data_IF_745320307820
#
_entry.id   IF_745320307820
#
_cell.length_a   1.000
_cell.length_b   1.000
_cell.length_c   1.000
_cell.angle_alpha   90.00
_cell.angle_beta   90.00
_cell.angle_gamma   90.00
#
_symmetry.space_group_name_H-M   'P 1'
#
loop_
_entity.id
_entity.type
_entity.pdbx_description
1 polymer ?
#
# COMPACT_ATOMS: atom_id res chain seq x y z
N UNK A 1 -17.24 -3.81 -11.97
CA UNK A 1 -16.57 -4.87 -12.41
C UNK A 1 -17.18 -5.72 -13.25
N UNK A 2 -16.85 -6.11 -14.54
CA UNK A 2 -17.34 -6.89 -15.55
C UNK A 2 -16.49 -8.03 -15.38
N UNK A 3 -16.96 -9.09 -16.08
CA UNK A 3 -16.14 -10.58 -16.36
C UNK A 3 -15.03 -10.26 -17.60
N UNK A 4 -14.82 -9.77 -18.09
CA UNK A 4 -13.88 -9.20 -19.04
C UNK A 4 -12.52 -8.11 -17.88
N UNK A 5 -12.59 -7.78 -17.15
CA UNK A 5 -11.76 -7.32 -15.91
C UNK A 5 -10.69 -8.09 -14.99
N UNK A 6 -12.12 -9.26 -14.72
CA UNK A 6 -11.39 -10.37 -14.07
C UNK A 6 -10.10 -11.41 -15.13
N UNK A 7 -10.97 -11.52 -16.49
CA UNK A 7 -10.31 -12.27 -17.32
C UNK A 7 -8.84 -11.44 -17.88
N UNK A 8 -8.64 -10.74 -17.87
CA UNK A 8 -7.15 -10.25 -18.20
C UNK A 8 -5.72 -10.34 -17.77
N UNK A 9 -6.02 -10.45 -16.87
CA UNK A 9 -4.79 -10.88 -15.64
C UNK A 9 -4.32 -9.95 -15.02
N UNK A 10 -4.73 -8.65 -15.35
CA UNK A 10 -3.79 -7.15 -15.33
C UNK A 10 -4.40 -7.20 -13.48
N UNK A 11 -3.42 -7.62 -12.63
CA UNK A 11 -3.77 -7.48 -11.50
C UNK A 11 -3.93 -5.87 -10.59
N UNK A 12 -2.98 -5.32 -11.33
CA UNK A 12 -2.99 -3.44 -11.15
C UNK A 12 -3.99 -3.06 -11.08
N UNK A 13 -4.95 -3.30 -12.67
CA UNK A 13 -5.89 -2.91 -13.10
C UNK A 13 -7.15 -3.30 -12.41
N UNK A 14 -7.15 -4.79 -12.01
CA UNK A 14 -8.10 -4.94 -10.93
C UNK A 14 -8.36 -4.51 -9.64
N UNK A 15 -7.37 -4.21 -8.97
CA UNK A 15 -7.31 -3.77 -7.54
C UNK A 15 -7.45 -2.43 -7.42
N UNK A 16 -7.06 -1.52 -8.79
CA UNK A 16 -7.51 -0.20 -9.06
C UNK A 16 -8.92 0.29 -9.29
N UNK A 17 -9.47 -0.92 -9.87
CA UNK A 17 -11.40 -0.98 -10.02
C UNK A 17 -11.62 -1.45 -9.04
N UNK A 18 -11.28 -2.49 -8.38
CA UNK A 18 -12.00 -2.29 -6.67
C UNK A 18 -11.85 -1.19 -5.85
N UNK A 19 -10.59 -0.57 -5.88
CA UNK A 19 -10.37 0.87 -4.70
C UNK A 19 -11.43 1.60 -5.44
N UNK A 20 -11.89 1.79 -6.78
CA UNK A 20 -12.73 3.20 -6.93
C UNK A 20 -13.73 2.50 -6.74
N UNK A 21 -14.54 1.29 -7.39
CA UNK A 21 -15.56 0.88 -7.15
C UNK A 21 -16.59 0.71 -6.11
N UNK A 22 -15.40 0.39 -4.80
CA UNK A 22 -16.04 -0.01 -3.49
C UNK A 22 -15.87 0.69 -2.59
N UNK A 23 -15.49 2.42 -2.46
CA UNK A 23 -15.27 2.89 -1.49
C UNK A 23 -16.51 3.30 -1.40
N UNK A 24 -17.24 4.00 -2.14
CA UNK A 24 -18.59 4.47 -1.52
C UNK A 24 -19.55 3.09 -1.24
N UNK A 25 -20.32 1.96 -2.03
CA UNK A 25 -20.84 1.27 -1.24
C UNK A 25 -20.40 0.86 -0.26
N UNK A 26 -18.92 0.58 0.10
CA UNK A 26 -18.70 -0.04 1.39
C UNK A 26 -18.87 1.31 2.75
N UNK A 27 -18.75 2.15 2.23
CA UNK A 27 -18.92 3.54 3.12
C UNK A 27 -20.50 3.71 3.40
N UNK A 28 -21.38 3.46 2.42
CA UNK A 28 -22.56 4.16 2.66
C UNK A 28 -23.32 2.25 3.70
N UNK A 29 -22.60 1.19 3.45
CA UNK A 29 -22.89 -0.03 4.31
C UNK A 29 -22.63 0.13 5.68
N UNK A 30 -21.34 0.64 5.54
CA UNK A 30 -20.83 0.58 7.51
C UNK A 30 -21.53 2.05 7.80
N UNK A 31 -22.25 2.91 7.23
CA UNK A 31 -22.96 4.00 8.09
C UNK A 31 -24.40 3.73 8.25
N UNK A 32 -25.14 2.45 7.33
CA UNK A 32 -26.36 1.61 7.74
C UNK A 32 -26.23 0.66 9.03
N UNK A 33 -25.11 0.51 9.02
CA UNK A 33 -24.58 -0.59 10.24
C UNK A 33 -24.31 0.30 11.26
N UNK A 34 -23.78 1.29 11.20
CA UNK A 34 -23.74 1.84 12.73
C UNK A 34 -24.84 2.59 13.04
N UNK A 35 -25.95 3.18 12.05
CA UNK A 35 -27.07 3.80 12.56
C UNK A 35 -27.88 2.23 13.20
N UNK A 36 -27.51 0.72 12.44
CA UNK A 36 -28.76 -0.38 12.81
C UNK A 36 -28.35 -0.28 14.42
N UNK A 37 -29.36 -0.07 15.62
CA UNK A 37 -28.97 -0.33 16.90
C UNK A 37 -29.49 -1.97 17.14
N UNK A 38 -28.13 -2.56 17.37
CA UNK A 38 -27.95 -4.08 18.08
C UNK A 38 -28.40 -4.17 19.33
N UNK A 39 -29.05 -5.25 19.79
CA UNK A 39 -29.27 -5.42 21.50
C UNK A 39 -27.75 -5.35 22.07
N UNK A 40 -26.88 -4.04 22.71
CA UNK A 40 -25.99 -3.84 23.61
C UNK A 40 -24.87 -3.78 22.55
N UNK A 41 -24.40 -3.12 22.73
CA UNK A 41 -22.65 -2.64 22.44
C UNK A 41 -21.84 -2.95 21.16
N UNK A 42 -22.92 -3.24 20.14
CA UNK A 42 -22.04 -3.82 18.82
C UNK A 42 -21.90 -2.38 17.68
N UNK A 43 -21.00 -1.71 18.44
CA UNK A 43 -20.54 -0.22 17.90
C UNK A 43 -19.48 -0.84 17.24
N UNK A 44 -19.45 -0.60 15.90
CA UNK A 44 -18.22 -0.31 15.17
C UNK A 44 -17.08 0.65 15.61
N UNK A 45 -15.95 0.40 16.15
CA UNK A 45 -14.87 1.33 16.90
C UNK A 45 -13.81 1.61 15.78
N UNK A 46 -12.82 0.33 15.17
CA UNK A 46 -12.23 0.47 13.76
C UNK A 46 -12.76 -0.64 13.04
N UNK A 47 -12.17 0.07 11.83
CA UNK A 47 -11.64 -0.64 10.77
C UNK A 47 -10.54 -1.45 10.39
N UNK A 48 -9.90 -3.10 10.22
CA UNK A 48 -9.06 -3.28 10.13
C UNK A 48 -9.20 -3.70 8.30
N UNK A 49 -8.30 -3.63 7.57
CA UNK A 49 -8.23 -3.75 5.81
C UNK A 49 -7.02 -4.33 5.49
N UNK A 50 -7.27 -4.87 3.95
CA UNK A 50 -5.95 -5.23 3.37
C UNK A 50 -5.42 -4.24 2.77
N UNK A 51 -3.99 -4.19 3.08
CA UNK A 51 -3.20 -2.86 2.44
C UNK A 51 -2.98 -2.55 1.32
N UNK A 52 -3.57 -3.40 0.09
CA UNK A 52 -4.26 -3.48 -1.02
C UNK A 52 -5.47 -2.66 -1.22
N UNK A 53 -5.87 -2.72 -0.66
CA UNK A 53 -7.93 -1.82 -0.30
C UNK A 53 -7.97 -0.91 0.42
N UNK A 54 -6.84 0.14 -0.30
CA UNK A 54 -6.57 1.45 0.70
C UNK A 54 -8.12 2.55 0.47
N UNK A 55 -9.25 2.02 -0.72
CA UNK A 55 -10.70 2.28 -0.24
C UNK A 55 -11.37 1.97 1.11
N UNK A 56 -10.66 1.48 1.42
CA UNK A 56 -11.28 1.28 3.24
C UNK A 56 -10.38 2.15 4.66
N UNK A 57 -9.52 2.83 3.96
CA UNK A 57 -8.87 3.71 4.40
C UNK A 57 -9.39 5.12 4.42
N UNK A 58 -10.14 5.02 3.46
CA UNK A 58 -10.80 6.63 2.36
C UNK A 58 -12.26 6.41 3.66
N UNK A 59 -13.07 5.00 3.77
CA UNK A 59 -13.95 5.24 4.50
C UNK A 59 -14.24 5.16 5.89
N UNK A 60 -12.66 4.59 6.27
CA UNK A 60 -12.31 4.97 7.81
C UNK A 60 -12.58 6.76 7.89
N UNK A 61 -11.66 7.07 7.31
CA UNK A 61 -11.66 8.40 7.30
C UNK A 61 -13.15 9.17 7.03
N UNK A 62 -14.18 8.93 6.20
CA UNK A 62 -15.16 9.57 5.91
C UNK A 62 -16.00 9.65 7.77
N UNK A 63 -15.97 8.37 7.97
CA UNK A 63 -16.84 7.99 9.31
C UNK A 63 -16.32 8.54 10.42
N UNK A 64 -15.18 8.95 10.44
CA UNK A 64 -14.11 9.29 11.82
C UNK A 64 -13.94 8.45 12.85
N UNK A 65 -13.78 7.36 11.74
CA UNK A 65 -13.24 5.86 12.67
C UNK A 65 -11.45 5.65 12.43
N UNK A 66 -11.11 4.94 13.57
CA UNK A 66 -9.62 5.00 13.39
C UNK A 66 -9.74 3.50 12.96
N UNK A 67 -8.24 3.18 11.74
CA UNK A 67 -8.13 2.01 10.79
C UNK A 67 -6.81 1.45 11.03
N UNK A 68 -6.78 0.37 10.93
CA UNK A 68 -5.65 -0.13 11.15
C UNK A 68 -5.36 -1.12 9.58
N UNK A 69 -4.11 -1.22 8.83
CA UNK A 69 -3.70 -2.14 7.98
C UNK A 69 -3.22 -3.09 8.48
N UNK A 70 -3.88 -4.23 7.86
CA UNK A 70 -4.00 -5.77 7.58
C UNK A 70 -2.27 -5.91 6.45
N UNK A 71 -1.15 -6.19 6.52
CA UNK A 71 -0.25 -6.90 5.73
C UNK A 71 -0.76 -8.17 5.47
N UNK A 72 -1.27 -8.45 4.62
CA UNK A 72 -1.16 -10.11 3.83
C UNK A 72 -0.29 -10.54 3.03
N UNK A 73 0.91 -9.61 2.80
CA UNK A 73 2.08 -10.24 2.13
C UNK A 73 3.57 -10.05 2.94
N UNK A 74 4.25 -11.28 2.44
CA UNK A 74 5.33 -11.49 3.64
C UNK A 74 6.40 -10.26 3.40
N UNK A 75 7.22 -10.53 4.83
CA UNK A 75 7.71 -9.14 4.95
C UNK A 75 9.15 -8.78 4.05
N UNK A 76 9.34 -10.14 3.45
CA UNK A 76 10.45 -9.72 2.45
C UNK A 76 9.58 -8.82 1.09
N UNK A 77 8.51 -9.64 0.59
CA UNK A 77 7.81 -9.14 -0.42
C UNK A 77 7.45 -7.03 -0.24
N UNK A 78 7.07 -6.97 1.01
CA UNK A 78 7.01 -5.84 1.71
C UNK A 78 7.76 -5.14 1.90
N UNK A 79 9.32 -5.42 1.94
CA UNK A 79 10.60 -4.80 1.92
C UNK A 79 10.95 -4.63 0.39
N UNK A 80 11.03 -5.12 -0.43
CA UNK A 80 10.77 -4.96 -1.84
C UNK A 80 10.04 -4.21 -2.35
N UNK A 81 8.95 -3.97 -2.36
CA UNK A 81 8.26 -2.42 -2.92
C UNK A 81 8.38 -1.38 -1.58
N UNK A 82 9.08 -1.74 -0.42
CA UNK A 82 9.69 -0.30 0.25
C UNK A 82 10.63 0.38 -0.39
N UNK A 83 11.92 -0.71 -1.15
CA UNK A 83 13.25 -0.22 -1.84
C UNK A 83 12.83 0.01 -3.62
N UNK A 84 11.43 -0.18 -3.89
CA UNK A 84 11.86 -0.11 -5.01
C UNK A 84 11.44 1.15 -5.64
N UNK A 85 11.22 2.10 -4.97
CA UNK A 85 11.39 3.85 -5.52
C UNK A 85 13.06 4.15 -5.47
N UNK A 86 13.82 3.60 -4.57
CA UNK A 86 15.54 3.93 -5.15
C UNK A 86 16.13 2.90 -5.93
N UNK A 87 15.53 1.90 -6.17
CA UNK A 87 15.97 0.69 -7.08
C UNK A 87 15.60 1.29 -8.19
N UNK A 88 14.71 2.13 -8.32
CA UNK A 88 14.20 2.74 -10.01
C UNK A 88 14.88 4.09 -10.12
N UNK A 89 15.15 4.33 -9.01
CA UNK A 89 15.96 6.01 -9.01
C UNK A 89 17.93 5.68 -9.71
N UNK A 90 17.99 4.38 -9.17
CA UNK A 90 19.39 4.10 -9.18
C UNK A 90 19.67 2.99 -10.60
N UNK A 91 18.35 2.91 -11.53
CA UNK A 91 18.69 2.32 -12.60
C UNK A 91 19.02 0.71 -12.48
N UNK A 92 18.09 0.41 -11.39
CA UNK A 92 18.05 -1.01 -11.10
C UNK A 92 16.96 -1.81 -11.84
N UNK A 93 15.81 -0.79 -11.88
CA UNK A 93 14.35 -1.28 -12.65
C UNK A 93 14.32 -0.23 -13.93
N UNK A 94 13.75 -1.05 -14.70
CA UNK A 94 13.50 -2.55 -15.26
C UNK A 94 15.17 -3.42 -14.63
N UNK A 95 15.02 -4.67 -14.35
CA UNK A 95 15.86 -5.43 -14.53
C UNK A 95 16.63 -5.88 -15.62
N UNK A 96 18.13 -5.68 -15.58
CA UNK A 96 18.38 -6.21 -16.93
C UNK A 96 18.89 -7.78 -16.77
N UNK A 97 18.47 -8.33 -18.52
CA UNK A 97 18.59 -9.58 -18.97
C UNK A 97 19.48 -10.30 -18.24
N UNK A 98 20.66 -9.56 -18.13
CA UNK A 98 22.39 -10.29 -17.61
C UNK A 98 22.51 -10.78 -15.98
N UNK A 99 21.61 -10.15 -15.43
CA UNK A 99 21.81 -9.62 -13.91
C UNK A 99 20.75 -10.56 -13.16
N UNK A 100 19.52 -11.27 -13.68
CA UNK A 100 18.32 -11.57 -12.56
C UNK A 100 18.77 -12.89 -11.19
N UNK A 101 20.26 -13.28 -11.44
CA UNK A 101 21.15 -13.97 -10.40
C UNK A 101 21.84 -13.19 -9.17
N UNK A 102 21.62 -11.92 -9.74
CA UNK A 102 22.33 -10.91 -8.96
C UNK A 102 21.82 -10.06 -7.60
N UNK A 103 22.61 -10.04 -6.51
CA UNK A 103 21.56 -9.90 -5.33
C UNK A 103 21.27 -8.03 -5.16
N UNK A 104 19.90 -8.14 -4.42
CA UNK A 104 19.35 -6.59 -4.97
C UNK A 104 20.40 -6.04 -3.84
N UNK A 105 20.79 -4.54 -4.17
CA UNK A 105 21.55 -3.89 -3.48
C UNK A 105 20.72 -3.81 -2.12
N UNK A 106 21.08 -3.66 -1.35
CA UNK A 106 20.39 -3.17 0.43
C UNK A 106 19.50 -4.70 0.84
N UNK A 107 19.41 -5.19 0.07
CA UNK A 107 17.90 -6.60 0.59
C UNK A 107 18.60 -7.90 0.59
N UNK A 108 19.81 -7.82 0.88
CA UNK A 108 20.07 -9.65 1.09
C UNK A 108 19.35 -10.14 2.15
N UNK A 109 18.88 -11.84 1.41
CA UNK A 109 19.42 -12.49 0.41
C UNK A 109 18.65 -12.25 -0.91
N UNK A 110 17.90 -11.19 -1.17
CA UNK A 110 16.91 -11.07 -2.22
C UNK A 110 17.63 -10.96 -3.40
N UNK A 111 17.46 -11.80 -4.51
CA UNK A 111 17.86 -11.48 -5.53
C UNK A 111 16.90 -10.70 -6.67
N UNK A 112 17.59 -10.33 -7.75
CA UNK A 112 16.15 -9.39 -8.89
C UNK A 112 15.58 -10.23 -9.67
N UNK A 113 15.63 -11.66 -10.09
CA UNK A 113 14.46 -12.60 -10.16
C UNK A 113 13.57 -12.99 -8.91
N UNK A 114 13.99 -12.53 -7.83
CA UNK A 114 12.79 -12.56 -6.94
C UNK A 114 11.98 -11.44 -6.23
N UNK A 115 12.32 -10.82 -7.40
CA UNK A 115 11.70 -8.97 -7.15
C UNK A 115 9.97 -9.38 -7.73
N UNK A 116 9.19 -9.22 -7.34
CA UNK A 116 7.74 -9.09 -7.68
C UNK A 116 7.43 -8.64 -9.22
N UNK A 117 8.25 -8.52 -10.07
CA UNK A 117 8.40 -7.07 -10.86
C UNK A 117 7.59 -8.01 -12.28
N UNK A 118 7.44 -9.17 -12.37
CA UNK A 118 6.81 -9.48 -13.59
C UNK A 118 5.01 -10.17 -13.89
N UNK A 119 4.21 -9.83 -12.18
CA UNK A 119 3.13 -10.16 -11.77
C UNK A 119 2.38 -8.81 -12.10
N UNK A 120 3.28 -7.82 -12.20
CA UNK A 120 2.37 -6.83 -12.81
C UNK A 120 2.85 -5.77 -13.94
N UNK A 121 1.58 -6.08 -15.06
CA UNK A 121 2.16 -5.75 -16.77
C UNK A 121 3.00 -4.86 -16.15
N UNK A 122 2.42 -3.01 -16.56
CA UNK A 122 3.06 -1.90 -16.26
C UNK A 122 3.76 -1.67 -14.95
N UNK A 123 4.85 -1.56 -15.53
CA UNK A 123 5.84 -1.07 -14.05
C UNK A 123 5.27 0.16 -13.61
N UNK A 124 4.45 1.76 -14.53
CA UNK A 124 4.22 2.73 -14.23
C UNK A 124 2.94 2.56 -13.09
N UNK A 125 1.99 1.50 -13.68
CA UNK A 125 1.00 1.54 -12.89
C UNK A 125 0.99 0.35 -11.24
N UNK A 126 1.92 0.16 -11.14
CA UNK A 126 3.21 -0.81 -10.26
C UNK A 126 3.40 0.34 -8.64
N UNK A 127 4.36 1.19 -9.75
CA UNK A 127 4.62 2.49 -9.04
C UNK A 127 3.72 2.74 -8.29
N UNK A 128 2.57 3.47 -9.04
CA UNK A 128 1.83 4.43 -8.80
C UNK A 128 0.77 3.39 -8.06
N UNK A 129 0.70 2.16 -8.01
CA UNK A 129 0.04 1.44 -6.43
C UNK A 129 0.97 1.33 -5.42
N UNK A 130 2.38 1.33 -5.56
CA UNK A 130 3.06 0.91 -4.06
C UNK A 130 3.12 2.76 -3.75
N UNK A 131 2.93 3.91 -4.28
CA UNK A 131 3.31 5.14 -4.23
C UNK A 131 1.31 5.71 -3.28
N UNK A 132 0.83 4.41 -3.51
CA UNK A 132 -0.53 4.87 -3.09
C UNK A 132 -1.03 3.78 -1.59
N UNK A 133 -0.44 3.02 -1.39
CA UNK A 133 -0.18 1.97 -0.36
C UNK A 133 0.97 2.41 0.71
N UNK A 134 0.56 2.12 1.82
CA UNK A 134 1.49 3.25 2.89
C UNK A 134 2.81 1.97 3.13
N UNK A 135 3.29 1.42 2.79
CA UNK A 135 4.56 0.63 2.48
C UNK A 135 5.26 1.05 4.09
N UNK A 136 5.73 2.31 3.61
CA UNK A 136 6.98 2.90 4.20
C UNK A 136 6.12 3.12 5.51
N UNK A 137 5.38 3.32 5.88
CA UNK A 137 4.69 3.67 7.14
C UNK A 137 4.86 2.37 8.13
N UNK A 138 4.34 0.96 7.42
CA UNK A 138 4.37 -0.14 8.17
C UNK A 138 5.88 -0.46 8.76
N UNK A 139 7.27 -0.15 8.50
CA UNK A 139 8.10 -0.94 9.32
C UNK A 139 9.29 0.62 8.97
N UNK A 140 8.87 1.15 10.04
CA UNK A 140 9.80 2.47 9.99
C UNK A 140 11.33 1.83 10.36
N UNK A 141 10.83 0.91 11.76
CA UNK A 141 12.67 0.57 12.41
C UNK A 141 13.65 -0.03 11.35
N UNK A 142 12.97 -1.02 10.70
CA UNK A 142 13.58 -2.21 9.89
C UNK A 142 14.34 -0.83 8.46
N UNK A 143 13.64 -0.76 8.06
CA UNK A 143 13.91 0.06 7.07
C UNK A 143 14.88 1.27 6.95
N UNK A 144 14.88 1.55 7.98
CA UNK A 144 15.63 2.71 8.23
C UNK A 144 17.30 2.70 8.74
N UNK A 145 17.38 1.53 9.24
CA UNK A 145 18.67 0.20 9.56
C UNK A 145 19.31 0.15 8.40
N UNK A 146 18.98 0.37 7.55
CA UNK A 146 19.00 -0.53 5.85
C UNK A 146 19.51 1.46 5.00
N UNK A 147 19.58 1.80 5.68
CA UNK A 147 19.48 3.09 4.51
C UNK A 147 18.31 3.27 3.27
N UNK A 148 17.48 2.56 3.32
CA UNK A 148 16.54 2.56 2.16
C UNK A 148 15.14 3.70 2.65
N UNK A 149 15.03 4.87 3.54
CA UNK A 149 14.38 5.45 3.64
C UNK A 149 15.06 7.02 4.38
N UNK A 150 15.18 7.70 3.08
CA UNK A 150 15.68 9.16 3.90
C UNK A 150 15.16 9.68 4.97
N UNK A 151 15.58 10.36 5.77
CA UNK A 151 14.61 10.91 7.03
C UNK A 151 13.63 11.33 7.25
N UNK A 152 12.87 11.01 7.91
CA UNK A 152 11.52 11.78 8.07
C UNK A 152 11.46 13.08 8.15
N UNK A 153 11.37 14.20 7.16
CA UNK A 153 10.83 15.18 7.24
C UNK A 153 9.74 15.49 7.98
N UNK A 154 9.55 15.82 9.15
CA UNK A 154 9.10 16.59 10.32
C UNK A 154 8.67 17.62 9.78
N UNK A 155 6.99 17.62 9.24
CA UNK A 155 6.33 18.99 8.75
C UNK A 155 6.14 19.49 10.44
N UNK A 156 7.19 20.39 10.95
CA UNK A 156 6.77 21.46 12.25
C UNK A 156 5.57 22.36 11.27
N UNK A 157 4.20 22.38 11.73
CA UNK A 157 3.32 23.51 11.62
C UNK A 157 4.31 24.50 12.31
N UNK A 158 4.16 25.56 11.27
CA UNK A 158 5.18 27.30 12.10
C UNK A 158 3.91 27.67 13.17
N UNK A 159 4.34 27.77 14.60
CA UNK A 159 4.19 28.48 15.92
C UNK A 159 3.51 29.63 15.09
N UNK A 160 2.45 30.42 15.21
CA UNK A 160 1.80 31.67 15.09
C UNK A 160 2.14 32.54 16.17
N UNK A 161 2.94 33.17 16.70
CA UNK A 161 3.06 34.68 17.19
C UNK A 161 2.78 35.88 16.82
N UNK A 162 1.64 35.77 17.65
CA UNK A 162 0.41 37.07 17.39
C UNK A 162 1.22 38.20 18.77
N UNK A 163 1.88 39.29 17.73
CA UNK A 163 2.57 40.29 18.21
C UNK A 163 0.72 41.44 18.30
#
# INVERSE_FOLDING_TARGET
MTADDLSSGDLIALISTINVNCEQPFTERLKQLMEQKGPDDDRIVCIIYDGIMHFSEAAASHLSLPSVILPTSSTATMLTYAAFPQLRQEGHIPVQDSAPEDMVPGLHPIRFKDLPLFHFGDLDSLFQLIARVQFKNLFCSHLEHHGLLGKPTIRTTPENTTS
#
